data_IF_306810435639
#
_entry.id   IF_306810435639
#
_cell.length_a   1.000
_cell.length_b   1.000
_cell.length_c   1.000
_cell.angle_alpha   90.00
_cell.angle_beta   90.00
_cell.angle_gamma   90.00
#
_symmetry.space_group_name_H-M   'P 1'
#
loop_
_entity.id
_entity.type
_entity.pdbx_description
1 polymer ?
#
# COMPACT_ATOMS: atom_id res chain seq x y z
N UNK A 1 -0.09 -52.16 -5.97
CA UNK A 1 -0.92 -50.54 -6.11
C UNK A 1 -0.06 -50.07 -5.39
N UNK A 2 0.94 -49.11 -6.06
CA UNK A 2 1.10 -47.79 -5.52
C UNK A 2 0.27 -46.75 -5.27
N UNK A 3 0.11 -46.02 -3.74
CA UNK A 3 -0.52 -44.60 -3.50
C UNK A 3 0.24 -43.51 -4.60
N UNK A 4 -0.13 -42.93 -5.56
CA UNK A 4 0.17 -41.94 -5.87
C UNK A 4 -0.26 -40.91 -5.21
N UNK A 5 0.62 -39.94 -4.49
CA UNK A 5 0.22 -38.73 -3.63
C UNK A 5 0.46 -37.27 -4.57
N UNK A 6 -1.09 -36.52 -4.74
CA UNK A 6 -0.68 -35.31 -5.51
C UNK A 6 -0.19 -34.25 -4.45
N UNK A 7 1.05 -33.29 -4.36
CA UNK A 7 1.49 -32.62 -3.25
C UNK A 7 0.74 -31.14 -3.95
N UNK A 8 0.14 -30.82 -3.50
CA UNK A 8 -0.61 -29.68 -3.84
C UNK A 8 0.43 -28.27 -3.46
N UNK A 9 0.79 -27.39 -4.69
CA UNK A 9 1.48 -26.02 -4.11
C UNK A 9 1.39 -25.15 -3.29
N UNK A 10 2.05 -25.39 -2.33
CA UNK A 10 1.95 -24.82 -1.11
C UNK A 10 1.32 -22.75 -1.68
N UNK A 11 0.60 -22.23 -1.20
CA UNK A 11 0.24 -21.00 -1.40
C UNK A 11 0.65 -20.20 0.17
N UNK A 12 1.27 -19.53 0.28
CA UNK A 12 1.48 -18.39 1.76
C UNK A 12 1.21 -17.05 1.06
N UNK A 13 0.79 -16.55 2.42
CA UNK A 13 -0.04 -15.34 2.20
C UNK A 13 0.19 -14.79 4.01
N UNK A 14 1.07 -13.15 3.90
CA UNK A 14 1.88 -12.39 5.17
C UNK A 14 1.23 -11.05 4.64
N UNK A 15 0.24 -10.13 5.95
CA UNK A 15 -0.26 -9.28 5.78
C UNK A 15 0.76 -7.96 6.89
N UNK A 16 1.22 -7.08 6.45
CA UNK A 16 2.10 -5.90 7.33
C UNK A 16 1.61 -4.94 7.31
N UNK A 17 1.30 -4.30 8.65
CA UNK A 17 -0.04 -3.18 8.52
C UNK A 17 1.41 -1.87 9.57
N UNK A 18 0.99 -1.02 9.48
CA UNK A 18 1.90 0.10 10.14
C UNK A 18 1.25 0.02 11.79
N UNK A 19 2.17 0.93 12.80
CA UNK A 19 1.30 1.08 13.89
C UNK A 19 0.80 2.16 14.11
N UNK A 20 0.57 3.03 12.78
CA UNK A 20 -1.00 3.69 12.74
C UNK A 20 -1.86 3.30 12.01
N UNK A 21 -1.64 1.88 11.15
CA UNK A 21 -2.93 1.13 10.90
C UNK A 21 -3.18 1.49 9.81
N UNK A 22 -2.62 2.94 8.95
CA UNK A 22 -3.03 3.53 7.46
C UNK A 22 -2.18 2.62 6.43
N UNK A 23 -0.74 2.40 6.48
CA UNK A 23 -0.42 1.47 5.58
C UNK A 23 -0.48 -0.13 5.50
N UNK A 24 -0.53 -0.73 4.40
CA UNK A 24 -0.30 -2.30 4.35
C UNK A 24 -0.09 -2.70 3.04
N UNK A 25 0.59 -4.12 4.03
CA UNK A 25 1.38 -4.46 2.53
C UNK A 25 0.90 -5.77 2.46
N UNK A 26 -0.16 -6.66 1.87
CA UNK A 26 -0.19 -7.94 1.65
C UNK A 26 1.19 -8.73 0.44
N UNK A 27 1.85 -9.21 1.14
CA UNK A 27 2.89 -10.47 0.52
C UNK A 27 1.97 -11.89 -0.13
N UNK A 28 2.34 -12.47 -1.07
CA UNK A 28 1.55 -13.41 -1.60
C UNK A 28 2.51 -14.37 -2.30
N UNK A 29 2.98 -15.45 -1.97
CA UNK A 29 3.66 -16.38 -3.03
C UNK A 29 3.17 -17.86 -3.21
N UNK A 30 3.12 -18.49 -4.35
CA UNK A 30 2.58 -19.73 -4.81
C UNK A 30 3.95 -20.84 -5.15
N UNK A 31 4.31 -21.63 -4.42
CA UNK A 31 5.70 -22.53 -4.14
C UNK A 31 6.65 -21.80 -4.31
N UNK A 32 7.55 -21.98 -5.70
CA UNK A 32 8.67 -21.47 -6.01
C UNK A 32 8.70 -20.12 -6.84
N UNK A 33 7.59 -19.53 -6.94
CA UNK A 33 7.72 -18.45 -7.77
C UNK A 33 7.40 -17.26 -6.87
N UNK A 34 8.20 -16.28 -7.50
CA UNK A 34 8.72 -14.78 -6.39
C UNK A 34 7.41 -14.34 -5.80
N UNK A 35 7.76 -13.52 -4.94
CA UNK A 35 6.64 -13.16 -3.91
C UNK A 35 5.86 -11.83 -4.84
N UNK A 36 4.62 -11.73 -4.57
CA UNK A 36 3.98 -10.41 -4.96
C UNK A 36 3.97 -9.80 -4.19
N UNK A 37 3.99 -8.29 -3.87
CA UNK A 37 3.84 -7.42 -3.23
C UNK A 37 2.57 -6.46 -3.66
N UNK A 38 1.37 -6.19 -2.83
CA UNK A 38 0.18 -4.89 -2.61
C UNK A 38 0.25 -3.92 -1.42
N UNK A 39 0.59 -2.69 -2.26
CA UNK A 39 0.69 -1.67 -0.90
C UNK A 39 -0.34 -0.71 -1.28
N UNK A 40 -1.27 -0.95 -0.20
CA UNK A 40 -2.03 0.40 0.17
C UNK A 40 -2.38 1.01 1.23
N UNK A 41 -2.39 2.56 1.03
CA UNK A 41 -3.10 3.46 2.32
C UNK A 41 -4.19 3.87 2.10
N UNK A 42 -4.76 3.90 3.09
CA UNK A 42 -5.91 3.46 3.92
C UNK A 42 -6.98 4.75 4.04
N UNK A 43 -5.70 6.06 4.21
CA UNK A 43 -6.83 7.47 4.21
C UNK A 43 -7.28 7.53 2.43
N UNK A 44 -6.67 6.99 1.26
CA UNK A 44 -6.90 7.37 0.15
C UNK A 44 -7.84 6.34 -0.53
N UNK A 45 -8.82 5.67 0.91
CA UNK A 45 -9.78 4.39 0.31
C UNK A 45 -11.20 5.21 0.08
N UNK A 46 -11.17 6.67 0.22
CA UNK A 46 -12.54 7.30 0.08
C UNK A 46 -12.51 8.38 -1.31
N UNK A 47 -13.25 7.83 -2.48
CA UNK A 47 -12.85 9.03 -3.56
C UNK A 47 -13.84 10.37 -3.23
N UNK A 48 -13.41 11.46 -3.85
CA UNK A 48 -13.69 12.90 -3.65
C UNK A 48 -15.32 13.06 -3.57
N UNK A 49 -16.22 13.81 -2.71
CA UNK A 49 -17.47 13.76 -2.46
C UNK A 49 -17.81 15.08 -2.62
N UNK A 50 -19.24 15.28 -3.14
CA UNK A 50 -20.16 16.96 -3.27
C UNK A 50 -21.11 16.96 -2.07
N UNK A 51 -21.38 17.51 -1.02
CA UNK A 51 -22.64 17.75 -0.67
C UNK A 51 -23.31 19.32 -0.32
N UNK A 52 -24.32 19.41 -0.41
CA UNK A 52 -24.96 20.76 -0.27
C UNK A 52 -26.63 20.58 -0.51
N UNK A 53 -27.05 21.91 -0.26
CA UNK A 53 -28.78 22.00 -0.14
C UNK A 53 -29.21 21.93 -1.89
N UNK A 54 -28.27 22.65 -2.55
CA UNK A 54 -28.46 23.07 -3.70
C UNK A 54 -27.50 22.26 -4.63
N UNK A 55 -28.05 22.47 -5.83
CA UNK A 55 -26.68 21.77 -7.13
C UNK A 55 -25.49 22.25 -7.01
N UNK A 56 -25.14 24.15 -7.02
CA UNK A 56 -24.23 24.52 -7.28
C UNK A 56 -23.26 24.16 -6.25
N UNK A 57 -24.06 24.39 -4.87
CA UNK A 57 -23.60 23.78 -3.63
C UNK A 57 -22.89 22.57 -3.70
N UNK A 58 -23.18 21.37 -4.03
CA UNK A 58 -22.79 20.33 -4.46
C UNK A 58 -21.65 20.29 -5.25
N UNK A 59 -21.30 20.86 -6.15
CA UNK A 59 -20.63 21.05 -7.20
C UNK A 59 -19.43 21.97 -6.43
N UNK A 60 -19.52 23.10 -5.94
CA UNK A 60 -18.50 23.81 -4.75
C UNK A 60 -17.60 22.68 -3.80
N UNK A 61 -18.23 22.00 -3.38
CA UNK A 61 -18.03 21.17 -1.96
C UNK A 61 -17.23 20.24 -2.72
N UNK A 62 -17.55 19.41 -4.23
CA UNK A 62 -16.91 18.31 -4.72
C UNK A 62 -15.60 18.57 -5.18
N UNK A 63 -15.82 19.95 -5.88
CA UNK A 63 -14.27 20.45 -6.37
C UNK A 63 -13.43 20.92 -5.18
N UNK A 64 -13.98 21.14 -3.92
CA UNK A 64 -13.25 21.70 -2.91
C UNK A 64 -12.71 20.26 -2.45
N UNK A 65 -13.56 19.25 -2.15
CA UNK A 65 -13.07 17.90 -2.04
C UNK A 65 -11.87 17.35 -2.82
N UNK A 66 -11.69 17.37 -4.02
CA UNK A 66 -10.99 17.24 -5.11
C UNK A 66 -9.19 17.68 -4.66
N UNK A 67 -9.70 19.12 -3.92
CA UNK A 67 -8.48 19.58 -3.77
C UNK A 67 -7.78 19.40 -2.86
N UNK A 68 -8.76 19.18 -1.79
CA UNK A 68 -8.13 18.80 -0.86
C UNK A 68 -7.82 17.11 -0.84
N UNK A 69 -8.11 16.26 -1.60
CA UNK A 69 -7.41 14.77 -1.81
C UNK A 69 -6.63 14.49 -2.33
N UNK A 70 -6.26 15.91 -3.70
CA UNK A 70 -5.14 15.90 -4.17
C UNK A 70 -3.49 16.14 -3.39
N UNK A 71 -4.37 16.94 -2.42
CA UNK A 71 -3.05 17.68 -1.44
C UNK A 71 -2.77 16.40 -0.19
N UNK A 72 -3.65 15.27 0.04
CA UNK A 72 -3.82 14.17 0.67
C UNK A 72 -2.58 13.29 -0.01
N UNK A 73 -2.80 12.94 -1.31
CA UNK A 73 -2.20 12.32 -1.97
C UNK A 73 -0.59 12.36 -2.10
N UNK A 74 -0.37 14.33 -2.33
CA UNK A 74 0.85 14.35 -2.45
C UNK A 74 1.75 14.32 -0.86
N UNK A 75 1.02 14.27 -0.08
CA UNK A 75 1.38 13.96 1.19
C UNK A 75 1.79 12.76 1.55
N UNK A 76 0.88 11.72 1.00
CA UNK A 76 1.17 10.27 1.12
C UNK A 76 2.15 9.93 0.32
N UNK A 77 2.38 10.53 -0.76
CA UNK A 77 3.58 10.29 -2.05
C UNK A 77 4.60 10.25 -1.29
N UNK A 78 5.10 11.41 -0.80
CA UNK A 78 5.73 12.08 0.13
C UNK A 78 6.64 11.35 0.91
N UNK A 79 5.73 10.89 1.61
CA UNK A 79 5.88 9.77 3.08
C UNK A 79 6.53 8.28 2.49
N UNK A 80 5.53 7.62 1.36
CA UNK A 80 6.50 6.79 0.70
C UNK A 80 7.83 7.05 0.44
N UNK A 81 7.72 8.27 -0.19
CA UNK A 81 8.95 8.83 -0.85
C UNK A 81 10.20 8.18 0.10
N UNK A 82 10.39 9.02 1.25
CA UNK A 82 10.82 9.21 2.39
C UNK A 82 10.93 7.73 3.04
N UNK A 83 10.68 7.28 3.26
CA UNK A 83 10.46 5.67 4.00
C UNK A 83 11.32 4.95 2.97
N UNK A 84 11.14 5.19 1.38
CA UNK A 84 11.85 4.52 0.47
C UNK A 84 13.47 4.64 0.94
N UNK A 85 13.86 5.91 0.34
CA UNK A 85 14.96 6.70 0.88
C UNK A 85 15.88 5.98 2.13
N UNK A 86 14.86 6.02 3.50
CA UNK A 86 15.85 5.75 4.54
C UNK A 86 15.88 4.03 4.65
N UNK A 87 14.99 3.23 3.97
CA UNK A 87 15.32 1.85 3.99
C UNK A 87 16.11 1.48 2.90
N UNK A 88 16.46 2.12 1.72
CA UNK A 88 17.61 2.37 0.86
C UNK A 88 19.08 2.37 1.60
N UNK A 89 19.06 3.77 2.31
CA UNK A 89 20.39 4.12 2.93
C UNK A 89 20.97 3.07 4.52
N UNK A 90 19.84 3.06 4.96
CA UNK A 90 20.00 1.70 6.16
C UNK A 90 20.57 0.27 5.56
N UNK A 91 19.97 -0.35 4.60
CA UNK A 91 20.32 -1.35 3.40
C UNK A 91 21.86 -0.96 2.62
N UNK A 92 22.39 -0.46 2.43
CA UNK A 92 23.75 0.33 2.07
C UNK A 92 24.53 0.26 3.10
N UNK A 93 24.23 1.24 4.55
CA UNK A 93 25.24 0.76 5.67
C UNK A 93 25.38 0.06 6.13
N UNK A 94 24.38 -1.39 5.85
CA UNK A 94 24.62 -2.90 6.50
C UNK A 94 25.55 -3.61 5.43
N UNK A 95 25.21 -3.14 4.06
CA UNK A 95 26.69 -3.80 3.26
C UNK A 95 28.21 -3.47 3.09
N UNK A 96 28.05 -2.28 3.87
CA UNK A 96 29.49 -1.54 4.08
C UNK A 96 29.81 -1.93 5.30
N UNK A 97 29.14 -2.49 6.25
CA UNK A 97 29.71 -3.23 7.67
C UNK A 97 29.73 -4.83 7.47
N UNK A 98 29.45 -5.11 6.52
CA UNK A 98 29.41 -6.91 6.31
C UNK A 98 30.78 -7.14 5.97
N UNK A 99 31.30 -6.00 4.87
CA UNK A 99 32.57 -6.02 4.21
C UNK A 99 34.03 -5.50 5.11
#
# INVERSE_FOLDING_TARGET
>A
MNIEWKITEQESQQEMVSADGRWHISKSQKGEQPPSFYLSNYDLLVSPHGSGTDYRQCFETFITDCDAFIEKVKAIRDQARTHMEEMLAAAKELETHEN
#
